data_IF_967436787211
#
_entry.id   IF_967436787211
#
_cell.length_a   1.000
_cell.length_b   1.000
_cell.length_c   1.000
_cell.angle_alpha   90.00
_cell.angle_beta   90.00
_cell.angle_gamma   90.00
#
_symmetry.space_group_name_H-M   'P 1'
#
loop_
_entity.id
_entity.type
_entity.pdbx_description
1 polymer ?
#
# COMPACT_ATOMS: atom_id res chain seq x y z
N UNK A 1 36.07 54.92 10.43
CA UNK A 1 35.55 55.93 11.53
C UNK A 1 34.19 55.13 11.95
N UNK A 2 34.03 54.34 13.27
CA UNK A 2 33.14 54.19 14.34
C UNK A 2 32.19 52.94 13.69
N UNK A 3 32.53 51.68 14.76
CA UNK A 3 31.37 50.53 14.84
C UNK A 3 30.75 50.96 16.17
N UNK A 4 29.24 50.44 15.57
CA UNK A 4 28.16 50.18 16.17
C UNK A 4 27.98 49.06 16.48
N UNK A 5 28.07 48.19 17.51
CA UNK A 5 27.62 47.13 18.54
C UNK A 5 26.39 47.46 19.25
N UNK A 6 25.64 46.25 18.45
CA UNK A 6 23.95 46.36 19.15
C UNK A 6 23.53 45.07 20.15
N UNK A 7 23.84 44.68 21.00
CA UNK A 7 23.39 43.76 21.91
C UNK A 7 22.40 43.34 21.92
N UNK A 8 22.04 42.00 21.59
CA UNK A 8 20.41 41.82 22.04
C UNK A 8 20.62 40.88 23.03
N UNK A 9 19.75 41.14 24.52
CA UNK A 9 19.60 40.32 25.38
C UNK A 9 18.60 39.24 25.29
N UNK A 10 18.79 38.11 26.08
CA UNK A 10 18.49 37.16 25.60
C UNK A 10 17.18 36.68 26.95
N UNK A 11 15.90 36.34 26.60
CA UNK A 11 14.60 36.20 27.82
C UNK A 11 14.09 34.84 27.55
N UNK A 12 14.98 33.88 28.61
CA UNK A 12 14.44 32.76 28.80
C UNK A 12 13.28 32.87 29.56
N UNK A 13 12.19 32.28 28.68
CA UNK A 13 10.54 32.06 29.34
C UNK A 13 10.73 30.01 29.82
N UNK A 14 10.60 30.08 31.13
CA UNK A 14 10.29 28.46 31.44
C UNK A 14 8.95 28.33 31.96
N UNK A 15 7.79 27.48 30.96
CA UNK A 15 6.82 27.19 30.96
C UNK A 15 6.65 25.83 32.10
N UNK A 16 6.68 26.17 33.42
CA UNK A 16 6.33 25.22 34.54
C UNK A 16 4.87 24.77 34.24
N UNK A 17 4.23 23.47 33.77
CA UNK A 17 3.40 22.49 33.75
C UNK A 17 3.23 21.63 35.19
N UNK A 18 2.40 22.80 35.81
CA UNK A 18 1.71 21.55 37.10
C UNK A 18 0.80 20.34 36.77
N UNK A 19 1.20 19.07 37.33
CA UNK A 19 0.27 17.92 37.30
C UNK A 19 -0.56 17.63 38.40
N UNK A 20 -1.61 18.20 38.56
CA UNK A 20 -3.04 18.04 39.41
C UNK A 20 -3.50 16.57 39.08
N UNK A 21 -3.02 15.95 40.20
CA UNK A 21 -3.81 14.16 40.79
C UNK A 21 -5.04 14.19 41.43
N UNK A 22 -6.05 13.82 40.77
CA UNK A 22 -6.96 13.82 42.02
C UNK A 22 -7.90 12.29 41.63
N UNK A 23 -6.83 11.63 42.77
CA UNK A 23 -7.65 10.38 43.52
C UNK A 23 -9.56 10.99 44.02
N UNK A 24 -10.27 9.71 43.88
CA UNK A 24 -11.75 9.82 44.15
C UNK A 24 -12.03 8.42 44.88
N UNK A 25 -11.68 8.09 45.73
CA UNK A 25 -12.08 7.11 46.07
C UNK A 25 -14.17 6.84 46.92
N UNK A 26 -14.56 5.94 46.36
CA UNK A 26 -16.08 6.10 47.62
C UNK A 26 -16.63 4.30 46.89
N UNK A 27 -16.64 4.28 48.19
CA UNK A 27 -17.23 2.83 48.74
C UNK A 27 -18.65 2.40 48.90
N UNK A 28 -18.93 1.85 49.04
CA UNK A 28 -20.40 0.37 50.02
C UNK A 28 -21.49 0.93 49.21
N UNK A 29 -22.29 0.15 49.30
CA UNK A 29 -22.83 -0.42 50.27
C UNK A 29 -23.94 -1.92 49.88
N UNK A 30 -23.90 -2.99 50.07
CA UNK A 30 -25.12 -3.81 50.86
C UNK A 30 -26.38 -3.95 50.82
N UNK A 31 -26.61 -4.68 50.02
CA UNK A 31 -27.74 -6.06 51.12
C UNK A 31 -29.30 -6.37 49.89
N UNK A 32 -29.17 -7.24 49.70
CA UNK A 32 -29.37 -9.03 50.51
C UNK A 32 -31.16 -9.23 50.12
N UNK A 33 -30.75 -10.44 49.69
CA UNK A 33 -31.80 -11.94 49.95
C UNK A 33 -33.37 -11.43 50.45
N UNK A 34 -33.91 -12.27 49.67
CA UNK A 34 -34.92 -13.49 49.84
C UNK A 34 -35.62 -14.26 49.07
N UNK A 35 -35.07 -15.94 48.68
CA UNK A 35 -35.83 -16.91 49.11
C UNK A 35 -37.32 -17.21 48.56
N UNK A 36 -37.38 -18.29 47.82
CA UNK A 36 -38.97 -18.85 48.23
C UNK A 36 -38.97 -20.04 46.70
N UNK A 37 -38.88 -21.14 46.96
CA UNK A 37 -39.68 -22.62 47.21
C UNK A 37 -40.57 -22.81 45.78
N UNK A 38 -39.70 -24.03 45.16
CA UNK A 38 -40.69 -25.00 44.24
C UNK A 38 -42.28 -25.42 45.47
N UNK A 39 -42.50 -26.32 44.53
CA UNK A 39 -42.70 -27.91 44.75
C UNK A 39 -43.41 -27.67 43.58
N UNK A 40 -43.19 -29.30 42.55
CA UNK A 40 -44.09 -30.09 41.57
C UNK A 40 -45.57 -30.27 41.18
N UNK A 41 -45.62 -30.63 40.48
CA UNK A 41 -46.49 -32.19 40.17
C UNK A 41 -46.75 -32.23 38.71
N UNK A 42 -45.83 -33.89 38.43
CA UNK A 42 -46.68 -34.48 37.61
C UNK A 42 -47.44 -35.34 37.84
N UNK A 43 -48.44 -36.79 37.01
CA UNK A 43 -48.28 -37.09 35.76
C UNK A 43 -49.60 -37.47 35.36
N UNK A 44 -49.54 -37.42 33.90
CA UNK A 44 -50.15 -38.56 33.35
C UNK A 44 -50.21 -39.02 32.15
N UNK A 45 -50.21 -40.14 31.50
CA UNK A 45 -50.07 -40.77 30.28
C UNK A 45 -51.82 -40.40 29.57
N UNK A 46 -51.63 -40.69 28.42
CA UNK A 46 -52.34 -41.26 27.83
C UNK A 46 -52.45 -41.41 26.05
N UNK A 47 -52.32 -42.57 25.43
CA UNK A 47 -51.88 -43.04 24.04
C UNK A 47 -52.70 -42.92 23.23
N UNK A 48 -52.20 -42.39 21.79
CA UNK A 48 -52.14 -43.17 20.54
C UNK A 48 -51.99 -43.35 19.40
N UNK A 49 -51.01 -43.69 18.57
CA UNK A 49 -50.42 -43.93 17.71
C UNK A 49 -51.69 -44.05 16.37
N UNK A 50 -51.39 -44.50 14.92
CA UNK A 50 -50.22 -43.88 14.10
C UNK A 50 -51.11 -42.57 12.66
N UNK A 51 -51.09 -41.78 12.30
CA UNK A 51 -50.87 -41.74 10.81
C UNK A 51 -50.09 -40.99 9.93
N UNK A 52 -49.46 -41.47 8.24
CA UNK A 52 -48.76 -41.07 7.71
C UNK A 52 -47.45 -40.09 7.84
N UNK A 53 -46.13 -40.70 7.56
CA UNK A 53 -45.02 -39.81 6.90
C UNK A 53 -45.45 -39.10 6.09
N UNK A 54 -45.00 -37.87 6.04
CA UNK A 54 -44.37 -37.16 4.81
C UNK A 54 -43.55 -36.50 5.20
N UNK A 55 -42.31 -36.94 4.28
CA UNK A 55 -40.92 -36.20 4.62
C UNK A 55 -40.75 -34.72 4.25
N UNK A 56 -40.49 -34.14 5.19
CA UNK A 56 -40.17 -32.40 4.47
C UNK A 56 -39.10 -32.73 3.95
N UNK A 57 -38.78 -32.14 2.87
CA UNK A 57 -37.41 -31.81 1.98
C UNK A 57 -36.63 -31.13 2.89
N UNK A 58 -35.25 -31.76 3.04
CA UNK A 58 -34.14 -30.87 3.43
C UNK A 58 -33.64 -29.72 2.88
N UNK A 59 -34.54 -28.68 3.47
CA UNK A 59 -34.07 -27.34 3.54
C UNK A 59 -32.27 -27.22 3.36
N UNK A 60 -31.41 -27.36 2.26
CA UNK A 60 -30.28 -26.70 2.64
C UNK A 60 -30.05 -25.52 3.84
N UNK A 61 -29.06 -25.85 4.80
CA UNK A 61 -29.44 -24.28 5.67
C UNK A 61 -28.60 -22.97 4.57
N UNK A 62 -29.10 -22.31 4.37
CA UNK A 62 -29.09 -21.10 3.91
C UNK A 62 -27.73 -20.44 4.79
N UNK A 63 -26.68 -20.03 4.36
CA UNK A 63 -25.31 -19.37 5.22
C UNK A 63 -25.82 -18.36 6.27
N UNK A 64 -25.84 -18.26 7.57
CA UNK A 64 -26.03 -17.57 8.36
C UNK A 64 -25.23 -16.52 8.38
N UNK A 65 -25.78 -15.42 7.34
CA UNK A 65 -24.83 -14.21 7.30
C UNK A 65 -24.32 -13.63 8.52
N UNK A 66 -23.30 -13.75 9.24
CA UNK A 66 -22.83 -13.58 10.56
C UNK A 66 -22.91 -12.24 10.33
N UNK A 67 -23.77 -11.17 11.25
CA UNK A 67 -23.12 -9.65 10.86
C UNK A 67 -22.29 -9.64 11.23
N UNK A 68 -21.41 -9.04 10.18
CA UNK A 68 -19.88 -9.18 10.29
C UNK A 68 -19.46 -7.31 10.95
N UNK A 69 -18.93 -6.53 11.34
CA UNK A 69 -18.93 -5.69 11.91
C UNK A 69 -18.10 -4.79 10.13
N UNK A 70 -17.48 -3.69 10.49
CA UNK A 70 -17.14 -2.84 9.67
C UNK A 70 -15.41 -3.09 8.96
N UNK A 71 -15.08 -3.81 7.98
CA UNK A 71 -14.07 -3.86 7.12
C UNK A 71 -13.09 -2.68 7.29
N UNK A 72 -11.78 -3.21 8.04
CA UNK A 72 -10.78 -2.03 7.86
C UNK A 72 -9.79 -2.39 7.38
N UNK A 73 -9.60 -1.60 6.17
CA UNK A 73 -8.26 -1.66 5.34
C UNK A 73 -7.58 -0.66 5.30
N UNK A 74 -6.02 -1.53 5.27
CA UNK A 74 -4.52 -0.78 5.36
C UNK A 74 -4.41 0.20 3.72
N UNK A 75 -4.37 0.93 3.33
CA UNK A 75 -4.28 1.27 2.11
C UNK A 75 -3.33 2.79 1.76
N UNK A 76 -2.45 2.57 0.41
CA UNK A 76 -1.95 4.10 0.64
C UNK A 76 -2.51 4.82 -0.89
N UNK A 77 -3.59 4.43 -1.59
CA UNK A 77 -4.34 5.56 -2.19
C UNK A 77 -5.12 4.85 -2.72
N UNK A 78 -6.08 5.57 -3.54
CA UNK A 78 -7.86 5.31 -3.89
C UNK A 78 -8.63 5.30 -3.02
N UNK A 79 -8.14 5.69 -1.50
CA UNK A 79 -9.20 6.21 -0.54
C UNK A 79 -10.22 7.30 -0.60
N UNK A 80 -10.34 7.79 -1.75
CA UNK A 80 -11.08 8.74 -2.47
C UNK A 80 -12.52 7.87 -3.08
N UNK A 81 -12.19 6.87 -3.56
CA UNK A 81 -13.67 6.07 -4.28
C UNK A 81 -13.67 4.71 -4.03
N UNK A 82 -12.51 3.79 -3.52
CA UNK A 82 -12.92 2.65 -2.81
C UNK A 82 -13.76 2.36 -2.29
N UNK A 83 -14.00 2.91 -1.17
CA UNK A 83 -14.98 2.71 -0.11
C UNK A 83 -16.83 3.18 -0.06
N UNK A 84 -16.54 4.15 -1.55
CA UNK A 84 -18.00 4.28 -1.86
C UNK A 84 -18.39 3.32 -2.76
N UNK A 85 -17.44 2.45 -3.79
CA UNK A 85 -17.57 1.79 -4.88
C UNK A 85 -17.84 0.22 -4.05
N UNK A 86 -17.25 0.18 -2.99
CA UNK A 86 -17.31 -1.45 -2.59
C UNK A 86 -18.72 -1.19 -1.64
N UNK A 87 -18.67 -0.03 -0.87
CA UNK A 87 -20.35 -0.29 -0.53
C UNK A 87 -21.12 -0.43 -0.88
N UNK A 88 -21.28 0.24 -2.18
CA UNK A 88 -22.17 0.10 -2.91
C UNK A 88 -22.67 -1.27 -3.71
N UNK A 89 -21.18 -1.78 -3.82
CA UNK A 89 -20.90 -3.79 -4.73
C UNK A 89 -21.47 -4.49 -3.81
N UNK A 90 -21.31 -4.24 -2.10
CA UNK A 90 -21.65 -5.72 -2.04
C UNK A 90 -22.37 -5.22 -0.63
N UNK A 91 -22.57 -3.95 -0.45
CA UNK A 91 -23.53 -3.97 1.29
C UNK A 91 -22.67 -3.67 2.37
N UNK A 92 -21.18 -3.96 2.44
CA UNK A 92 -20.73 -4.61 3.39
C UNK A 92 -20.28 -2.99 3.55
N UNK A 93 -19.74 -2.75 4.79
CA UNK A 93 -19.44 -1.22 5.47
C UNK A 93 -17.87 -1.49 5.90
N UNK A 94 -17.25 -0.40 5.02
CA UNK A 94 -15.78 -0.01 5.42
C UNK A 94 -15.36 1.11 5.60
N UNK A 95 -14.38 1.22 6.39
CA UNK A 95 -13.43 1.94 7.44
C UNK A 95 -11.97 2.13 6.51
N UNK A 96 -11.81 2.92 5.73
CA UNK A 96 -10.34 2.88 5.40
C UNK A 96 -9.03 3.93 5.95
N UNK A 97 -8.08 3.46 6.64
CA UNK A 97 -7.17 3.64 6.78
C UNK A 97 -5.96 4.48 6.04
N UNK A 98 -5.84 5.28 5.53
CA UNK A 98 -4.12 5.79 4.49
C UNK A 98 -3.21 6.42 5.17
N UNK A 99 -1.97 5.81 4.59
CA UNK A 99 -1.25 6.41 5.06
C UNK A 99 -0.10 5.88 4.05
N UNK A 100 1.51 6.53 3.56
CA UNK A 100 2.43 5.97 3.37
C UNK A 100 3.24 4.59 3.99
N UNK A 101 3.73 3.98 2.94
CA UNK A 101 4.16 2.47 3.34
C UNK A 101 4.65 2.06 4.24
N UNK A 102 5.49 3.35 4.98
CA UNK A 102 6.74 3.09 6.29
C UNK A 102 5.21 3.46 7.49
N UNK A 103 4.52 4.38 7.52
CA UNK A 103 3.32 4.20 8.54
C UNK A 103 2.26 3.70 8.69
N UNK A 104 2.28 2.99 7.26
CA UNK A 104 1.28 1.50 7.40
C UNK A 104 1.77 0.12 7.90
N UNK A 105 3.17 -0.12 7.83
CA UNK A 105 4.02 -0.86 8.32
C UNK A 105 4.36 -0.83 9.78
N UNK A 106 4.86 0.67 10.56
CA UNK A 106 4.58 0.57 11.26
C UNK A 106 3.33 0.55 12.41
N UNK A 107 2.24 1.20 11.98
CA UNK A 107 1.21 0.63 12.00
C UNK A 107 0.91 -0.87 12.45
N UNK A 108 0.77 -1.39 11.78
CA UNK A 108 0.38 -2.81 11.52
C UNK A 108 1.43 -3.56 12.50
N UNK A 109 3.29 -3.52 13.06
CA UNK A 109 3.50 -4.07 14.28
C UNK A 109 3.66 -3.14 14.94
N UNK A 110 3.26 -2.30 15.47
CA UNK A 110 2.64 -1.68 16.71
C UNK A 110 1.40 -2.00 16.79
N UNK A 111 0.57 -3.13 16.13
CA UNK A 111 -0.59 -3.55 16.40
C UNK A 111 -0.74 -5.22 16.45
N UNK A 112 0.57 -5.79 16.53
CA UNK A 112 0.91 -7.07 16.23
C UNK A 112 0.14 -8.03 17.10
N UNK A 113 -0.03 -7.70 18.18
CA UNK A 113 -0.23 -8.41 19.50
C UNK A 113 -1.91 -8.36 19.35
N UNK A 114 -2.33 -7.68 18.75
CA UNK A 114 -4.01 -6.73 18.45
C UNK A 114 -4.49 -6.28 17.39
N UNK A 115 -4.33 -7.33 16.37
CA UNK A 115 -4.19 -6.28 14.76
C UNK A 115 -6.06 -5.50 14.83
N UNK A 116 -6.00 -4.12 13.84
CA UNK A 116 -7.02 -3.59 14.53
C UNK A 116 -7.37 -3.25 12.60
N UNK A 117 -6.70 -4.45 11.59
CA UNK A 117 -6.91 -4.18 10.30
C UNK A 117 -7.35 -5.74 10.14
N UNK A 118 -8.40 -5.42 9.37
CA UNK A 118 -8.39 -6.67 8.45
C UNK A 118 -8.02 -6.93 7.08
N UNK A 119 -8.05 -5.64 6.11
CA UNK A 119 -6.94 -6.59 4.76
C UNK A 119 -6.02 -4.88 4.19
N UNK A 120 -4.78 -5.47 4.05
CA UNK A 120 -3.74 -4.39 3.48
C UNK A 120 -4.12 -4.24 2.20
N UNK A 121 -3.61 -3.55 1.43
CA UNK A 121 -4.12 -2.74 -0.42
C UNK A 121 -2.72 -2.12 -0.24
N UNK A 122 -1.86 -2.85 -0.83
CA UNK A 122 -0.48 -1.88 -0.85
C UNK A 122 0.09 -1.88 -1.91
N UNK A 123 0.58 -0.83 -2.40
CA UNK A 123 1.76 -1.05 -3.81
C UNK A 123 3.10 -1.39 -3.19
N UNK A 124 3.12 -2.49 -2.77
CA UNK A 124 4.90 -2.78 -1.84
C UNK A 124 4.33 -4.34 -2.05
N UNK A 125 4.28 -4.70 -3.09
CA UNK A 125 4.37 -6.77 -3.21
C UNK A 125 5.69 -7.24 -1.97
N UNK A 126 6.71 -7.03 -2.39
CA UNK A 126 7.72 -7.69 -1.36
C UNK A 126 7.54 -7.45 0.38
N UNK A 127 7.40 -6.32 0.78
CA UNK A 127 6.76 -6.04 2.08
C UNK A 127 5.78 -6.74 2.66
N UNK A 128 4.51 -7.49 1.43
CA UNK A 128 2.99 -7.86 1.61
C UNK A 128 3.70 -9.41 1.87
N UNK A 129 4.61 -9.71 1.37
CA UNK A 129 5.46 -10.91 1.23
C UNK A 129 6.43 -11.32 2.35
N UNK A 130 6.58 -10.41 2.89
CA UNK A 130 7.05 -10.44 4.09
C UNK A 130 5.88 -11.04 5.34
N UNK A 131 4.84 -10.28 5.34
CA UNK A 131 3.58 -10.39 6.22
C UNK A 131 3.19 -11.60 6.02
N UNK A 132 3.14 -12.42 4.90
CA UNK A 132 3.12 -13.68 4.71
C UNK A 132 3.92 -14.57 5.20
N UNK A 133 5.08 -14.80 5.27
CA UNK A 133 6.30 -15.19 5.94
C UNK A 133 5.97 -15.29 7.47
N UNK A 134 5.78 -14.12 8.02
CA UNK A 134 5.68 -13.98 9.22
C UNK A 134 4.45 -14.46 10.07
N UNK A 135 3.72 -15.42 8.59
CA UNK A 135 2.27 -15.86 9.36
C UNK A 135 1.51 -14.80 9.88
N UNK A 136 1.06 -13.38 9.02
CA UNK A 136 0.04 -12.48 9.48
C UNK A 136 -1.27 -12.79 8.70
N UNK A 137 -0.73 -13.28 7.40
CA UNK A 137 -1.69 -13.25 6.63
C UNK A 137 -2.72 -14.45 6.35
N UNK A 138 -4.37 -14.67 5.63
CA UNK A 138 -4.59 -16.23 5.64
C UNK A 138 -4.10 -16.16 4.45
N UNK A 139 -4.12 -17.61 4.23
CA UNK A 139 -3.46 -18.75 3.33
C UNK A 139 -4.19 -19.28 2.58
N UNK A 140 -4.37 -20.14 1.38
CA UNK A 140 -4.28 -21.62 1.37
C UNK A 140 -6.28 -21.03 0.50
N UNK A 141 -6.73 -19.65 0.54
CA UNK A 141 -7.94 -19.16 0.18
C UNK A 141 -7.95 -19.33 -1.54
N UNK A 142 -8.44 -18.84 -2.32
CA UNK A 142 -8.26 -18.42 -3.91
C UNK A 142 -9.64 -17.98 -4.03
N UNK A 143 -9.41 -16.18 -4.32
CA UNK A 143 -10.86 -15.65 -4.45
C UNK A 143 -11.29 -16.03 -5.91
N UNK A 144 -12.87 -15.92 -6.12
CA UNK A 144 -13.52 -16.39 -7.46
C UNK A 144 -12.64 -15.94 -8.70
N UNK A 145 -12.34 -14.58 -8.42
CA UNK A 145 -11.49 -13.54 -9.91
C UNK A 145 -10.61 -14.31 -9.70
N UNK A 146 -9.65 -14.57 -9.07
CA UNK A 146 -8.35 -15.17 -9.16
C UNK A 146 -7.65 -15.43 -10.73
N UNK A 147 -8.81 -16.41 -11.19
CA UNK A 147 -8.55 -17.17 -12.54
C UNK A 147 -8.58 -16.23 -13.73
N UNK A 148 -9.20 -14.97 -13.74
CA UNK A 148 -9.34 -13.77 -14.42
C UNK A 148 -7.89 -12.84 -14.68
N UNK A 149 -6.81 -13.61 -13.53
CA UNK A 149 -5.72 -12.93 -13.60
C UNK A 149 -4.98 -12.67 -15.27
N UNK A 150 -4.20 -11.86 -15.41
CA UNK A 150 -3.16 -12.28 -16.63
C UNK A 150 -1.95 -13.20 -16.15
N UNK A 151 -1.37 -13.68 -17.34
CA UNK A 151 -0.07 -14.83 -16.90
C UNK A 151 0.86 -13.73 -15.92
N UNK A 152 0.91 -13.24 -16.31
CA UNK A 152 2.30 -12.58 -15.43
C UNK A 152 2.22 -11.93 -14.02
N UNK A 153 0.75 -11.66 -13.77
CA UNK A 153 0.13 -11.36 -12.80
C UNK A 153 -0.69 -12.66 -11.70
N UNK A 154 -0.49 -13.82 -12.20
CA UNK A 154 -0.71 -15.32 -11.71
C UNK A 154 0.65 -15.31 -11.52
N UNK A 155 2.30 -15.34 -12.02
CA UNK A 155 3.09 -15.40 -11.38
C UNK A 155 3.92 -15.24 -10.44
N UNK A 156 3.09 -13.58 -9.86
CA UNK A 156 3.41 -12.72 -8.66
C UNK A 156 2.19 -13.18 -7.20
N UNK A 157 1.68 -14.19 -7.67
CA UNK A 157 0.67 -14.72 -6.44
C UNK A 157 1.68 -16.03 -5.80
N UNK A 158 2.05 -15.85 -4.42
CA UNK A 158 2.62 -16.90 -3.47
C UNK A 158 2.18 -18.36 -3.69
N UNK A 159 2.92 -19.10 -3.43
CA UNK A 159 2.58 -20.44 -3.57
C UNK A 159 2.15 -20.89 -2.19
N UNK A 160 1.66 -19.79 -0.88
CA UNK A 160 0.99 -20.16 -0.04
C UNK A 160 -0.80 -19.16 -0.18
N UNK A 161 -0.77 -18.72 -0.85
CA UNK A 161 -1.65 -17.68 -2.00
C UNK A 161 -2.22 -16.52 -0.33
N UNK A 162 -0.93 -16.08 0.00
CA UNK A 162 -1.18 -15.25 1.43
C UNK A 162 -1.32 -13.52 0.32
N UNK A 163 -1.46 -13.44 -0.75
CA UNK A 163 -1.86 -12.49 -1.20
C UNK A 163 -2.15 -12.38 -2.86
N UNK A 164 -2.92 -11.73 -3.23
CA UNK A 164 -3.64 -11.45 -4.51
C UNK A 164 -3.14 -10.24 -5.54
N UNK A 165 -1.79 -10.10 -6.64
CA UNK A 165 -2.21 -8.77 -7.33
C UNK A 165 -3.15 -8.18 -7.66
N UNK A 166 -3.77 -6.83 -7.87
CA UNK A 166 -4.53 -6.22 -8.74
C UNK A 166 -4.57 -5.29 -9.50
N UNK A 167 -2.91 -4.89 -9.64
CA UNK A 167 -2.18 -3.98 -10.52
C UNK A 167 -0.89 -3.69 -10.34
N UNK A 168 -0.22 -3.42 -11.85
CA UNK A 168 1.01 -2.67 -11.55
C UNK A 168 1.39 -1.29 -11.90
N UNK A 169 1.81 -0.20 -11.02
CA UNK A 169 2.49 0.73 -11.97
C UNK A 169 3.98 1.02 -11.62
N UNK A 170 4.64 1.98 -12.84
CA UNK A 170 5.85 2.40 -12.95
C UNK A 170 6.10 2.98 -11.50
N UNK A 171 6.83 2.26 -10.71
CA UNK A 171 7.80 2.30 -8.89
C UNK A 171 8.59 4.25 -9.51
N UNK A 172 9.02 4.00 -11.21
CA UNK A 172 9.88 4.62 -11.41
C UNK A 172 9.89 4.84 -13.40
N UNK A 173 9.60 6.04 -13.75
CA UNK A 173 9.91 6.21 -15.33
C UNK A 173 11.36 7.42 -15.63
N UNK A 174 11.39 7.34 -16.39
CA UNK A 174 12.28 9.04 -16.81
C UNK A 174 11.50 10.21 -16.98
N UNK A 175 11.73 11.13 -16.01
CA UNK A 175 10.91 12.42 -16.20
C UNK A 175 12.07 13.29 -16.24
N UNK A 176 11.89 14.28 -17.57
CA UNK A 176 12.67 15.56 -17.72
C UNK A 176 12.09 17.00 -17.42
N UNK A 177 12.31 18.06 -17.39
CA UNK A 177 12.17 19.41 -17.57
C UNK A 177 12.63 19.51 -18.84
N UNK A 178 11.13 19.97 -19.83
CA UNK A 178 11.40 20.57 -21.08
C UNK A 178 11.99 22.26 -21.64
N UNK A 179 12.08 23.06 -20.40
CA UNK A 179 13.16 24.04 -20.40
C UNK A 179 14.43 23.65 -20.22
N UNK A 180 14.98 22.46 -20.11
CA UNK A 180 16.46 22.17 -19.41
C UNK A 180 16.85 21.00 -20.65
N UNK A 181 15.99 20.25 -20.97
CA UNK A 181 16.53 19.40 -21.83
C UNK A 181 15.56 19.06 -23.14
N UNK A 182 15.49 19.18 -24.48
CA UNK A 182 15.42 18.01 -25.29
C UNK A 182 15.72 17.24 -25.50
N UNK A 183 13.94 16.20 -25.88
CA UNK A 183 13.99 14.86 -25.60
C UNK A 183 15.28 14.05 -26.57
N UNK A 184 16.26 14.66 -27.30
CA UNK A 184 17.35 13.28 -27.46
C UNK A 184 18.08 13.87 -26.62
N UNK A 185 18.29 15.31 -26.07
CA UNK A 185 18.81 15.30 -24.27
C UNK A 185 19.00 14.95 -23.50
N UNK A 186 17.94 14.33 -23.08
CA UNK A 186 17.14 14.00 -21.79
C UNK A 186 18.18 12.66 -21.72
N UNK A 187 18.19 12.12 -20.16
CA UNK A 187 18.59 10.43 -19.94
C UNK A 187 17.10 9.84 -20.64
N UNK A 188 17.93 8.48 -21.62
CA UNK A 188 16.79 7.66 -21.79
C UNK A 188 16.83 6.19 -21.53
N UNK A 189 18.35 5.51 -20.67
CA UNK A 189 18.34 5.31 -20.17
C UNK A 189 18.60 5.17 -18.35
N UNK A 190 18.14 4.02 -17.19
CA UNK A 190 18.75 4.40 -15.84
C UNK A 190 20.46 4.44 -15.47
N UNK A 191 21.40 3.79 -16.60
CA UNK A 191 22.58 4.28 -16.62
C UNK A 191 23.24 5.30 -16.97
N UNK A 192 22.43 6.39 -17.59
CA UNK A 192 22.14 7.88 -18.14
C UNK A 192 22.58 8.74 -16.87
N UNK A 193 22.22 8.24 -15.82
CA UNK A 193 21.73 9.07 -14.62
C UNK A 193 23.09 9.01 -13.96
N UNK A 194 24.34 8.40 -14.46
CA UNK A 194 25.60 8.24 -14.08
C UNK A 194 26.52 9.55 -15.06
N UNK A 195 26.00 9.24 -15.99
CA UNK A 195 26.67 10.47 -16.99
C UNK A 195 26.97 12.32 -16.67
N UNK A 196 28.14 12.29 -16.63
CA UNK A 196 28.79 13.64 -16.55
C UNK A 196 27.87 14.99 -16.55
N UNK A 197 26.65 14.95 -18.26
CA UNK A 197 25.80 15.64 -18.83
C UNK A 197 24.89 16.00 -17.51
N UNK A 198 23.87 14.72 -16.84
CA UNK A 198 23.47 14.87 -15.83
C UNK A 198 24.28 15.04 -14.26
N UNK A 199 25.13 15.82 -14.21
CA UNK A 199 25.69 15.36 -12.90
C UNK A 199 24.91 17.16 -11.98
N UNK A 200 24.16 16.09 -10.60
CA UNK A 200 24.05 17.08 -9.95
C UNK A 200 21.98 17.32 -10.09
N UNK A 201 22.08 16.62 -11.31
CA UNK A 201 20.90 17.22 -12.05
C UNK A 201 19.42 16.31 -12.31
N UNK A 202 19.94 15.09 -11.01
CA UNK A 202 18.86 14.27 -11.04
C UNK A 202 17.94 13.68 -10.02
N UNK A 203 17.02 13.85 -9.80
CA UNK A 203 16.30 13.07 -8.62
C UNK A 203 15.33 11.86 -8.26
N UNK A 204 15.27 11.42 -6.99
CA UNK A 204 14.72 10.40 -6.68
C UNK A 204 14.17 10.63 -5.54
N UNK A 205 12.79 9.54 -5.13
CA UNK A 205 12.20 9.43 -3.63
C UNK A 205 12.96 8.62 -2.61
N UNK A 206 12.93 8.52 -1.46
CA UNK A 206 13.52 8.33 -0.98
C UNK A 206 12.79 6.64 -0.10
N UNK A 207 13.52 5.40 -0.81
CA UNK A 207 13.16 4.17 -0.96
C UNK A 207 12.72 3.88 0.79
N UNK A 208 13.71 4.51 1.79
CA UNK A 208 13.08 3.76 3.07
C UNK A 208 11.32 4.47 3.40
N UNK A 209 11.22 5.69 2.80
CA UNK A 209 9.94 6.47 3.14
C UNK A 209 8.83 6.33 2.34
N UNK A 210 8.80 6.33 0.77
CA UNK A 210 8.06 6.29 0.21
C UNK A 210 7.54 4.81 -0.28
N UNK A 211 6.37 4.58 -0.37
CA UNK A 211 5.88 2.80 -0.56
C UNK A 211 6.75 2.28 -1.83
N UNK A 212 6.60 2.99 -3.10
CA UNK A 212 6.76 2.82 -4.21
C UNK A 212 8.18 2.50 -4.90
N UNK A 213 9.17 3.40 -4.08
CA UNK A 213 10.54 4.04 -4.24
C UNK A 213 11.20 2.59 -3.77
N UNK A 214 10.90 1.90 -2.85
CA UNK A 214 11.82 0.40 -2.66
C UNK A 214 11.49 -0.27 -3.71
N UNK A 215 10.60 -0.78 -4.27
CA UNK A 215 10.29 -1.52 -5.55
C UNK A 215 11.37 -1.15 -6.78
N UNK A 216 11.34 0.38 -6.86
CA UNK A 216 12.10 0.82 -7.54
C UNK A 216 13.42 0.45 -7.46
N UNK A 217 14.04 0.48 -6.15
CA UNK A 217 15.33 0.09 -6.59
C UNK A 217 16.07 -1.34 -6.29
N UNK A 218 14.99 -2.09 -5.94
CA UNK A 218 14.86 -3.49 -5.39
C UNK A 218 15.17 -4.23 -6.98
N UNK A 219 14.25 -3.82 -7.49
CA UNK A 219 14.65 -4.15 -8.98
C UNK A 219 16.45 -4.05 -9.61
N UNK A 220 16.79 -3.15 -9.37
CA UNK A 220 18.30 -2.80 -9.51
C UNK A 220 19.11 -3.45 -8.37
N UNK A 221 18.97 -3.99 -7.54
CA UNK A 221 19.54 -4.60 -6.53
C UNK A 221 19.28 -6.90 -6.98
N UNK A 222 18.14 -6.68 -7.09
CA UNK A 222 17.88 -8.19 -7.76
C UNK A 222 18.53 -8.50 -9.17
N UNK A 223 18.26 -7.63 -9.75
CA UNK A 223 18.90 -7.83 -11.15
C UNK A 223 20.99 -7.90 -10.78
N UNK A 224 21.25 -7.15 -10.41
CA UNK A 224 22.74 -6.58 -10.10
C UNK A 224 23.21 -7.40 -9.21
N UNK A 225 22.41 -8.08 -8.81
CA UNK A 225 23.15 -8.74 -6.85
C UNK A 225 22.89 -7.30 -5.91
N UNK A 226 23.39 -7.63 -4.45
CA UNK A 226 23.78 -6.92 -3.79
C UNK A 226 24.71 -5.93 -4.15
N UNK A 227 25.99 -6.57 -4.44
CA UNK A 227 27.18 -5.72 -4.68
C UNK A 227 27.12 -4.54 -5.82
N UNK A 228 26.68 -5.43 -6.46
CA UNK A 228 26.43 -4.44 -8.28
C UNK A 228 25.23 -3.95 -7.93
N UNK A 229 23.92 -3.78 -7.28
CA UNK A 229 22.99 -2.39 -7.11
C UNK A 229 23.77 -1.31 -6.29
N UNK A 230 24.69 -1.73 -5.15
CA UNK A 230 25.07 -0.82 -4.51
C UNK A 230 26.39 -0.08 -5.31
N UNK A 231 26.55 -0.70 -6.87
CA UNK A 231 28.02 -0.29 -6.86
C UNK A 231 27.08 1.06 -7.88
N UNK A 232 26.12 0.30 -8.61
CA UNK A 232 25.05 1.08 -9.71
C UNK A 232 24.54 2.56 -8.92
N UNK A 233 24.36 2.42 -7.66
CA UNK A 233 23.58 3.76 -7.29
C UNK A 233 24.78 4.61 -6.87
N UNK A 234 26.08 3.89 -5.76
CA UNK A 234 27.01 4.31 -5.80
C UNK A 234 27.34 5.49 -6.97
N UNK A 235 27.69 5.20 -8.24
CA UNK A 235 28.01 5.86 -9.49
C UNK A 235 26.54 6.92 -9.74
N UNK A 236 25.56 6.88 -8.95
CA UNK A 236 24.31 7.79 -9.13
C UNK A 236 24.76 9.18 -8.05
N UNK A 237 25.47 8.97 -7.00
CA UNK A 237 25.61 9.66 -5.88
C UNK A 237 26.77 10.11 -6.06
N UNK A 238 27.76 9.48 -6.72
CA UNK A 238 28.77 10.55 -7.09
C UNK A 238 28.60 11.44 -8.02
N UNK A 239 27.59 11.22 -8.74
CA UNK A 239 27.15 12.04 -9.70
C UNK A 239 26.08 13.20 -9.04
N UNK A 240 26.01 13.09 -7.92
CA UNK A 240 25.45 13.83 -7.35
C UNK A 240 23.62 13.66 -6.97
N UNK A 241 23.32 12.38 -7.11
CA UNK A 241 22.01 11.98 -7.19
C UNK A 241 21.42 12.66 -5.62
N UNK A 242 20.22 13.49 -6.05
CA UNK A 242 18.96 14.08 -5.12
C UNK A 242 17.86 12.92 -4.27
N UNK A 243 18.13 12.45 -3.48
CA UNK A 243 16.96 11.89 -2.69
C UNK A 243 15.92 12.83 -2.04
N UNK A 244 14.93 12.51 -2.17
CA UNK A 244 13.61 13.60 -2.01
C UNK A 244 12.97 12.25 -0.89
N UNK A 245 11.70 13.14 -0.01
CA UNK A 245 11.08 12.01 1.22
C UNK A 245 10.08 11.42 0.35
N UNK A 246 9.43 11.97 -0.67
CA UNK A 246 8.28 11.21 -1.25
C UNK A 246 7.88 11.89 -3.13
N UNK A 247 7.72 11.29 -3.76
CA UNK A 247 7.37 11.51 -5.01
C UNK A 247 6.78 12.85 -4.94
N UNK A 248 5.68 13.25 -4.65
CA UNK A 248 5.50 15.09 -4.74
C UNK A 248 6.53 15.83 -4.52
N UNK A 249 7.39 15.26 -3.39
CA UNK A 249 8.74 16.43 -3.52
C UNK A 249 9.33 16.59 -4.70
N UNK A 250 9.73 15.19 -5.18
CA UNK A 250 10.41 15.26 -6.59
C UNK A 250 9.62 15.68 -7.52
N UNK A 251 8.45 15.51 -8.04
CA UNK A 251 7.62 16.22 -8.77
C UNK A 251 7.84 18.34 -8.64
N UNK A 252 7.58 18.57 -7.64
CA UNK A 252 7.66 20.05 -6.77
C UNK A 252 9.03 20.40 -7.38
N UNK A 253 10.05 19.46 -6.91
CA UNK A 253 11.89 20.06 -7.55
C UNK A 253 12.39 19.71 -9.11
N UNK A 254 11.55 18.78 -9.63
CA UNK A 254 11.33 18.78 -11.23
C UNK A 254 10.89 19.96 -11.95
N UNK A 255 9.61 20.57 -11.59
CA UNK A 255 8.52 21.78 -11.51
C UNK A 255 9.49 22.71 -11.71
N UNK A 256 10.14 23.25 -10.12
CA UNK A 256 10.91 24.23 -10.01
C UNK A 256 11.93 24.23 -10.78
N UNK A 257 12.56 23.53 -11.49
CA UNK A 257 13.54 23.29 -11.57
C UNK A 257 14.96 23.23 -11.58
N UNK A 258 14.81 22.61 -9.84
CA UNK A 258 15.82 22.12 -8.97
C UNK A 258 16.46 20.83 -8.97
N UNK A 259 15.56 20.45 -9.84
CA UNK A 259 16.51 19.22 -10.70
C UNK A 259 16.05 19.30 -12.48
N UNK A 260 16.75 18.34 -13.03
CA UNK A 260 16.41 18.72 -14.60
C UNK A 260 15.38 17.18 -14.72
N UNK A 261 15.80 16.36 -14.64
CA UNK A 261 15.76 14.73 -14.62
C UNK A 261 15.48 13.99 -13.09
N UNK A 262 14.76 12.62 -13.79
CA UNK A 262 14.16 12.06 -12.28
C UNK A 262 13.78 10.98 -12.51
N UNK A 263 13.78 9.63 -11.36
CA UNK A 263 13.25 8.51 -11.64
C UNK A 263 11.95 8.70 -10.91
N UNK A 264 10.61 8.83 -11.44
CA UNK A 264 8.96 9.50 -11.14
C UNK A 264 8.73 8.54 -10.97
N UNK A 265 7.88 8.41 -9.77
CA UNK A 265 6.25 7.31 -10.02
C UNK A 265 5.66 7.82 -11.06
N UNK A 266 4.82 7.30 -11.83
CA UNK A 266 4.07 7.13 -12.74
C UNK A 266 2.80 7.91 -13.31
N UNK A 267 1.70 7.67 -12.28
CA UNK A 267 0.88 8.74 -11.67
C UNK A 267 1.40 10.25 -11.55
N UNK A 268 2.22 10.32 -10.83
CA UNK A 268 3.11 11.75 -10.31
C UNK A 268 3.64 12.26 -11.60
N UNK A 269 4.17 11.47 -12.83
CA UNK A 269 4.91 12.11 -14.21
C UNK A 269 3.78 12.68 -14.65
N UNK A 270 2.46 11.75 -14.97
CA UNK A 270 1.21 11.76 -15.84
C UNK A 270 0.19 13.02 -15.37
N UNK A 271 0.65 13.19 -13.67
CA UNK A 271 -0.39 14.09 -13.18
C UNK A 271 0.52 15.72 -13.38
N UNK A 272 2.13 16.02 -13.30
CA UNK A 272 2.38 17.06 -13.82
C UNK A 272 2.13 17.43 -15.39
N UNK A 273 2.27 16.13 -16.71
CA UNK A 273 1.73 16.71 -17.85
C UNK A 273 0.44 16.99 -17.88
N UNK A 274 -0.39 16.83 -17.23
CA UNK A 274 -2.05 16.75 -17.61
C UNK A 274 -2.10 18.02 -16.76
N UNK A 275 -1.16 18.68 -16.00
CA UNK A 275 -1.34 19.67 -15.26
C UNK A 275 -0.78 20.96 -16.08
N UNK A 276 -0.01 20.61 -16.92
CA UNK A 276 0.55 21.74 -18.15
C UNK A 276 1.71 22.05 -17.94
N UNK A 277 2.58 21.30 -16.91
CA UNK A 277 3.59 21.19 -16.63
C UNK A 277 4.75 21.07 -17.51
N UNK A 278 6.28 22.15 -17.75
CA UNK A 278 6.82 21.76 -19.03
C UNK A 278 7.75 20.19 -18.69
N UNK A 279 6.97 18.77 -18.37
CA UNK A 279 7.44 17.42 -18.55
C UNK A 279 7.86 16.97 -19.57
N UNK A 280 8.82 16.33 -19.79
CA UNK A 280 8.96 14.99 -20.86
C UNK A 280 8.76 14.02 -19.74
N UNK A 281 8.33 12.73 -20.43
CA UNK A 281 8.14 11.39 -19.86
C UNK A 281 8.94 10.41 -21.17
N UNK A 282 9.96 9.54 -20.46
CA UNK A 282 10.35 8.59 -21.54
C UNK A 282 10.53 7.19 -21.20
N UNK A 283 9.71 6.56 -21.28
CA UNK A 283 9.71 5.25 -20.96
C UNK A 283 10.82 3.72 -21.22
N UNK A 284 12.02 3.86 -20.05
CA UNK A 284 13.08 3.36 -20.45
C UNK A 284 13.28 2.02 -21.35
N UNK A 285 14.09 1.59 -22.70
CA UNK A 285 14.12 0.51 -22.94
C UNK A 285 14.20 -1.00 -22.22
N UNK A 286 15.35 -0.51 -21.02
CA UNK A 286 15.51 -1.95 -20.57
C UNK A 286 14.39 -1.63 -19.68
N UNK A 287 13.25 -1.30 -19.52
CA UNK A 287 12.04 -1.10 -18.47
C UNK A 287 12.15 -0.30 -17.41
N UNK A 288 10.46 -0.26 -17.38
CA UNK A 288 10.78 0.41 -16.21
C UNK A 288 10.38 -0.52 -14.40
N UNK A 289 11.04 0.07 -13.39
CA UNK A 289 10.72 -1.06 -12.50
C UNK A 289 9.47 -0.64 -12.12
N UNK A 290 8.84 -1.92 -12.19
CA UNK A 290 7.37 -2.41 -11.44
C UNK A 290 7.41 -1.96 -10.13
N UNK A 291 6.39 -1.39 -9.29
CA UNK A 291 5.37 -1.47 -8.18
C UNK A 291 4.40 -1.93 -8.00
N UNK A 292 3.99 -3.30 -7.61
CA UNK A 292 3.03 -4.54 -7.88
C UNK A 292 1.68 -3.95 -6.51
N UNK A 293 0.72 -3.46 -7.18
CA UNK A 293 -0.09 -3.46 -5.91
C UNK A 293 -0.32 -4.67 -5.46
N UNK A 294 -0.75 -5.44 -4.01
CA UNK A 294 -1.09 -6.72 -3.87
C UNK A 294 -2.33 -6.25 -3.01
N UNK A 295 -3.20 -7.01 -2.51
CA UNK A 295 -4.26 -7.11 -1.56
C UNK A 295 -4.32 -8.98 -0.61
N UNK A 296 -4.30 -8.38 0.50
CA UNK A 296 -3.80 -9.42 1.68
C UNK A 296 -4.71 -9.51 2.57
N UNK A 297 -5.36 -10.60 2.92
CA UNK A 297 -6.10 -10.89 4.05
C UNK A 297 -5.73 -11.19 5.39
N UNK A 298 -5.92 -10.06 6.26
CA UNK A 298 -5.21 -10.63 7.88
C UNK A 298 -5.61 -11.95 8.13
N UNK A 299 -4.71 -12.57 8.91
CA UNK A 299 -5.07 -14.21 9.28
C UNK A 299 -6.31 -14.44 10.05
N UNK A 300 -6.82 -13.74 11.21
CA UNK A 300 -7.82 -13.52 11.79
C UNK A 300 -8.67 -12.48 12.13
N UNK A 301 -8.96 -12.19 11.11
CA UNK A 301 -9.65 -11.47 10.74
C UNK A 301 -11.34 -11.36 11.49
N UNK A 302 -11.70 -10.67 12.08
CA UNK A 302 -13.55 -10.71 12.60
C UNK A 302 -14.35 -10.77 11.23
N UNK A 303 -13.68 -10.29 10.49
CA UNK A 303 -14.54 -9.80 9.08
C UNK A 303 -14.54 -10.78 7.91
N UNK A 304 -14.11 -12.08 8.17
CA UNK A 304 -13.71 -13.05 6.97
C UNK A 304 -14.58 -12.66 5.40
N UNK A 305 -16.05 -12.74 5.65
CA UNK A 305 -16.14 -12.23 4.30
C UNK A 305 -16.41 -11.28 3.61
N UNK A 306 -16.41 -10.29 4.64
CA UNK A 306 -16.18 -8.84 4.06
C UNK A 306 -14.58 -8.66 3.31
N UNK A 307 -13.91 -9.24 4.03
CA UNK A 307 -12.11 -9.08 3.43
C UNK A 307 -12.19 -9.82 1.91
N UNK A 308 -12.49 -11.31 2.04
CA UNK A 308 -12.84 -11.65 0.65
C UNK A 308 -13.67 -11.21 -0.55
N UNK A 309 -14.65 -10.91 -0.01
CA UNK A 309 -15.29 -9.79 -1.09
C UNK A 309 -14.59 -8.81 -1.54
N UNK A 310 -13.92 -7.92 -0.16
CA UNK A 310 -13.12 -7.01 -0.73
C UNK A 310 -12.13 -7.20 -2.18
N UNK A 311 -11.24 -8.22 -1.55
CA UNK A 311 -10.49 -8.81 -2.36
C UNK A 311 -11.13 -9.35 -3.77
N UNK A 312 -12.06 -9.87 -4.01
CA UNK A 312 -12.75 -10.45 -5.29
C UNK A 312 -13.37 -9.20 -6.33
N UNK A 313 -13.80 -8.26 -5.46
CA UNK A 313 -14.01 -7.08 -5.76
C UNK A 313 -12.89 -6.44 -6.37
N UNK A 314 -11.55 -6.11 -5.55
CA UNK A 314 -10.08 -5.60 -6.56
C UNK A 314 -10.23 -6.18 -7.58
N UNK A 315 -10.50 -7.82 -8.33
CA UNK A 315 -9.87 -8.56 -8.81
C UNK A 315 -11.35 -8.30 -9.97
N UNK A 316 -12.22 -7.52 -9.73
CA UNK A 316 -13.61 -7.54 -10.70
C UNK A 316 -12.64 -6.85 -11.91
N UNK A 317 -12.87 -7.15 -13.30
CA UNK A 317 -12.46 -5.82 -14.32
C UNK A 317 -13.25 -4.91 -14.49
N UNK A 318 -14.81 -4.51 -14.14
CA UNK A 318 -15.21 -3.48 -14.27
C UNK A 318 -14.70 -2.38 -12.95
N UNK A 319 -14.46 -2.89 -11.48
CA UNK A 319 -13.66 -2.16 -10.27
C UNK A 319 -12.53 -1.69 -11.02
N UNK A 320 -11.12 -2.21 -11.60
CA UNK A 320 -10.12 -2.10 -12.17
C UNK A 320 -10.42 -1.11 -12.86
N UNK A 321 -11.47 -1.21 -14.26
CA UNK A 321 -11.60 0.13 -14.91
C UNK A 321 -11.92 1.64 -14.58
N UNK A 322 -12.78 1.30 -13.08
CA UNK A 322 -13.44 2.52 -12.41
C UNK A 322 -12.15 3.19 -11.92
N UNK A 323 -11.35 2.43 -11.43
CA UNK A 323 -10.17 2.85 -10.48
C UNK A 323 -8.97 3.63 -11.39
N UNK A 324 -8.79 3.10 -12.90
CA UNK A 324 -8.27 4.16 -13.57
C UNK A 324 -9.37 4.98 -14.17
N UNK A 325 -10.17 5.14 -14.65
CA UNK A 325 -11.28 6.29 -15.21
C UNK A 325 -11.41 7.59 -13.68
N UNK A 326 -11.30 6.90 -12.24
CA UNK A 326 -11.99 7.90 -11.35
C UNK A 326 -11.14 8.43 -10.25
N UNK A 327 -9.59 7.14 -9.61
CA UNK A 327 -8.96 7.42 -9.28
C UNK A 327 -7.92 8.31 -9.35
N UNK A 328 -7.49 8.71 -8.14
CA UNK A 328 -6.15 9.68 -7.61
C UNK A 328 -4.69 9.24 -8.69
N UNK A 329 -4.93 7.78 -8.18
CA UNK A 329 -3.54 6.95 -8.82
C UNK A 329 -3.53 6.30 -10.05
N UNK A 330 -4.77 6.66 -11.30
CA UNK A 330 -5.45 6.13 -12.03
C UNK A 330 -4.37 5.60 -13.20
N UNK A 331 -3.12 5.92 -13.31
CA UNK A 331 -2.15 5.41 -14.22
C UNK A 331 -1.54 4.02 -13.65
N UNK A 332 -2.07 2.80 -13.84
CA UNK A 332 -1.32 1.59 -14.11
C UNK A 332 -1.63 0.22 -14.94
N UNK A 333 -1.13 -0.44 -14.90
CA UNK A 333 -1.12 -1.97 -15.73
C UNK A 333 -2.39 -2.79 -14.70
N UNK A 334 -3.63 -2.37 -15.44
CA UNK A 334 -4.50 -3.29 -14.77
C UNK A 334 -4.06 -4.86 -14.65
N UNK A 335 -4.39 -5.97 -13.46
CA UNK A 335 -4.28 -7.02 -13.46
C UNK A 335 -5.08 -8.15 -13.98
N UNK A 336 -5.79 -7.87 -14.90
CA UNK A 336 -7.09 -8.46 -15.37
C UNK A 336 -7.21 -8.78 -16.91
N UNK A 337 -7.93 -9.26 -17.66
CA UNK A 337 -7.78 -8.63 -18.88
C UNK A 337 -9.41 -8.20 -19.69
N UNK A 338 -9.31 -7.14 -20.68
CA UNK A 338 -10.53 -6.77 -20.72
C UNK A 338 -10.67 -5.00 -19.77
N UNK A 339 -9.85 -4.45 -19.21
CA UNK A 339 -9.60 -3.12 -18.70
C UNK A 339 -8.71 -2.82 -19.62
N UNK A 340 -9.12 -1.32 -19.98
CA UNK A 340 -7.89 -0.41 -20.69
C UNK A 340 -7.18 0.51 -19.78
N UNK A 341 -5.93 0.62 -20.15
CA UNK A 341 -5.25 1.54 -18.80
C UNK A 341 -6.24 2.92 -19.78
N UNK A 342 -5.08 4.30 -18.86
CA UNK A 342 -5.23 5.19 -19.83
C UNK A 342 -4.84 5.65 -21.03
N UNK A 343 -5.53 6.41 -21.48
CA UNK A 343 -5.00 6.33 -23.12
C UNK A 343 -3.88 7.15 -23.51
N UNK A 344 -3.59 8.17 -22.64
CA UNK A 344 -2.79 8.61 -23.11
C UNK A 344 -1.12 7.67 -21.85
N UNK A 345 -1.45 6.60 -21.43
CA UNK A 345 -0.13 5.59 -20.94
C UNK A 345 0.65 4.98 -21.95
N UNK A 346 1.51 4.57 -21.95
CA UNK A 346 2.16 4.03 -22.99
C UNK A 346 1.93 3.03 -23.23
N UNK A 347 1.44 2.46 -24.67
CA UNK A 347 0.61 1.23 -24.81
C UNK A 347 1.64 0.28 -24.59
N UNK A 348 3.17 0.29 -24.96
CA UNK A 348 4.18 -0.95 -24.81
C UNK A 348 5.04 -0.46 -23.43
N UNK A 349 4.03 -0.04 -22.63
CA UNK A 349 5.25 0.38 -21.27
C UNK A 349 5.21 -1.24 -20.65
N UNK A 350 6.88 -1.32 -20.60
CA UNK A 350 7.59 -2.65 -19.98
C UNK A 350 7.99 -2.46 -18.62
N UNK A 351 6.84 -2.99 -16.86
CA UNK A 351 7.26 -3.06 -16.63
C UNK A 351 8.21 -4.52 -16.02
N UNK A 352 9.15 -4.04 -14.95
CA UNK A 352 9.77 -4.97 -14.56
C UNK A 352 9.96 -4.99 -12.93
N UNK A 353 9.31 -5.60 -12.55
CA UNK A 353 9.07 -6.10 -10.81
C UNK A 353 10.27 -6.90 -10.19
N UNK A 354 11.02 -6.21 -9.19
CA UNK A 354 11.30 -7.41 -8.71
C UNK A 354 11.07 -8.55 -8.10
N UNK A 355 11.91 -9.89 -7.59
CA UNK A 355 11.66 -11.25 -7.20
C UNK A 355 11.47 -10.53 -5.53
N UNK A 356 9.77 -10.95 -5.11
CA UNK A 356 9.15 -10.35 -3.87
C UNK A 356 10.19 -11.00 -2.74
N UNK A 357 10.46 -12.65 -2.60
CA UNK A 357 11.35 -13.41 -1.89
C UNK A 357 12.14 -12.29 -1.88
N UNK A 358 13.25 -12.32 -2.74
CA UNK A 358 14.67 -11.63 -3.01
C UNK A 358 14.66 -10.42 -2.41
N UNK A 359 13.93 -9.47 -2.68
CA UNK A 359 13.63 -8.02 -2.13
C UNK A 359 13.24 -8.08 -0.80
N UNK A 360 12.27 -8.87 -0.35
CA UNK A 360 12.02 -8.66 1.22
C UNK A 360 13.22 -9.21 1.54
N UNK A 361 13.74 -10.45 1.75
CA UNK A 361 15.13 -10.96 2.59
C UNK A 361 15.62 -9.44 2.62
N UNK A 362 16.26 -8.81 1.55
CA UNK A 362 17.08 -7.65 1.57
C UNK A 362 16.84 -6.42 1.62
N UNK A 363 15.34 -6.29 2.01
CA UNK A 363 14.51 -4.87 2.46
C UNK A 363 15.06 -3.97 3.75
N UNK A 364 15.64 -4.86 4.63
CA UNK A 364 15.70 -3.79 5.43
C UNK A 364 17.52 -3.66 5.45
N UNK A 365 18.37 -4.06 4.40
CA UNK A 365 19.73 -3.78 4.69
C UNK A 365 19.81 -2.53 3.05
N UNK A 366 19.01 -2.74 1.84
CA UNK A 366 18.95 -1.88 1.13
C UNK A 366 18.35 -0.62 2.15
N UNK A 367 17.47 -0.47 2.39
CA UNK A 367 17.03 0.40 2.73
C UNK A 367 17.95 1.56 3.64
N UNK A 368 18.50 0.62 4.89
CA UNK A 368 19.68 1.01 5.43
C UNK A 368 20.47 1.95 4.48
N UNK A 369 21.05 1.09 3.80
CA UNK A 369 22.34 1.46 2.95
C UNK A 369 22.34 2.84 1.94
N UNK A 370 20.95 3.03 2.03
CA UNK A 370 20.41 3.81 1.16
C UNK A 370 20.21 5.46 2.34
N UNK A 371 19.81 5.11 3.34
CA UNK A 371 19.70 5.81 4.40
C UNK A 371 21.25 6.64 5.01
N UNK A 372 21.76 5.68 5.40
CA UNK A 372 23.45 6.06 5.29
C UNK A 372 24.25 6.90 4.29
N UNK A 373 23.70 6.50 2.99
CA UNK A 373 23.97 7.63 1.66
C UNK A 373 23.07 9.22 1.63
N UNK A 374 22.27 9.07 2.30
CA UNK A 374 21.41 10.45 2.12
C UNK A 374 22.05 10.93 3.25
N UNK A 375 22.28 11.10 4.49
CA UNK A 375 22.59 11.72 5.06
C UNK A 375 23.92 12.76 4.90
N UNK A 376 24.74 12.12 3.81
CA UNK A 376 26.22 12.80 3.75
C UNK A 376 25.68 13.82 2.48
#
# INVERSE_FOLDING_TARGET
>A
MKKTKTKLTGISLLLAIAMTVMSACGANGNNAANSGAQPTTSPSAETASPSAETTPASEEPTPETQDEGTLTVYLNDFDDIIGPMFEAATGHKINLVKGNGAEIMSRIQAEKGNPHWDVVWLDAMPTVYGMGEDNQLLTDWVPDNAAKLKDTYQAYVPANKSFYPTGAHAAGIIVYNTNAYTADQAPNSWDDFAKPEFKGAVGMADPAIAAPAFPFVARFFSEKQLDGGKTFFDSLFANGLKVYPKNPNVAAALSSGEIKAAALQESNAYGLVNSGEPIGIIWPEDGAPASVRVAAIQKNTKNPNAAKAFVNFLLDPATQQQLIDQGDESYFEPSVPGVNPKADRAADANLVAADAAWAFEHEAEIKQWFADKAVK
#
